data_IF_787925275814
#
_entry.id   IF_787925275814
#
_cell.length_a   1.000
_cell.length_b   1.000
_cell.length_c   1.000
_cell.angle_alpha   90.00
_cell.angle_beta   90.00
_cell.angle_gamma   90.00
#
_symmetry.space_group_name_H-M   'P 1'
#
loop_
_entity.id
_entity.type
_entity.pdbx_description
1 polymer ?
#
# COMPACT_ATOMS: atom_id res chain seq x y z
N UNK A 1 9.43 -7.33 -9.73
CA UNK A 1 10.14 -7.76 -8.90
C UNK A 1 8.78 -9.28 -8.54
N UNK A 2 9.85 -10.40 -8.30
CA UNK A 2 8.67 -11.69 -8.20
C UNK A 2 10.00 -12.04 -7.19
N UNK A 3 9.09 -13.35 -6.25
CA UNK A 3 9.71 -14.61 -5.55
C UNK A 3 9.81 -16.02 -6.44
N UNK A 4 11.15 -16.09 -6.71
CA UNK A 4 10.75 -17.65 -7.15
C UNK A 4 10.58 -18.37 -6.51
N UNK A 5 10.33 -20.31 -6.34
CA UNK A 5 10.81 -21.42 -5.23
C UNK A 5 11.83 -21.27 -4.80
N UNK A 6 13.36 -21.03 -5.75
CA UNK A 6 14.27 -20.98 -5.14
C UNK A 6 14.74 -19.45 -4.35
N UNK A 7 13.94 -18.59 -4.09
CA UNK A 7 14.55 -17.31 -3.06
C UNK A 7 14.11 -17.48 -1.93
N UNK A 8 13.42 -18.31 -1.72
CA UNK A 8 12.67 -18.34 -0.42
C UNK A 8 13.79 -19.51 0.43
N UNK A 9 14.20 -19.12 1.77
CA UNK A 9 15.14 -20.43 2.32
C UNK A 9 13.98 -21.13 3.50
N UNK A 10 14.79 -22.65 4.14
CA UNK A 10 14.22 -23.16 4.86
C UNK A 10 13.50 -22.86 5.97
N UNK A 11 12.84 -22.76 6.57
CA UNK A 11 12.20 -21.89 7.53
C UNK A 11 12.95 -22.54 8.41
N UNK A 12 14.10 -22.23 9.99
CA UNK A 12 14.02 -22.43 11.25
C UNK A 12 13.35 -23.52 11.96
N UNK A 13 12.06 -23.46 11.97
CA UNK A 13 11.51 -24.42 12.74
C UNK A 13 10.57 -25.47 11.73
N UNK A 14 11.05 -26.80 12.34
CA UNK A 14 10.93 -28.38 11.41
C UNK A 14 9.07 -28.27 11.28
N UNK A 15 8.78 -28.82 10.12
CA UNK A 15 7.13 -29.13 10.09
C UNK A 15 6.71 -28.13 9.69
N UNK A 16 7.12 -26.45 9.14
CA UNK A 16 6.64 -25.51 9.00
C UNK A 16 7.13 -25.17 7.10
N UNK A 17 5.93 -25.36 6.59
CA UNK A 17 6.30 -25.10 5.24
C UNK A 17 6.38 -23.89 5.03
N UNK A 18 7.23 -23.24 4.17
CA UNK A 18 7.14 -21.74 3.28
C UNK A 18 6.96 -22.11 1.56
N UNK A 19 6.28 -21.42 1.17
CA UNK A 19 6.47 -21.65 -0.21
C UNK A 19 6.06 -19.94 -0.93
N UNK A 20 6.73 -19.20 -2.25
CA UNK A 20 6.46 -18.52 -2.60
C UNK A 20 4.89 -18.83 -3.43
N UNK A 21 3.89 -17.80 -3.61
CA UNK A 21 2.88 -18.07 -5.02
C UNK A 21 2.96 -17.93 -6.26
N UNK A 22 2.60 -18.39 -7.15
CA UNK A 22 2.45 -18.38 -8.46
C UNK A 22 3.45 -17.84 -9.09
N UNK A 23 2.17 -16.69 -8.59
CA UNK A 23 2.72 -15.28 -9.12
C UNK A 23 3.93 -14.47 -8.96
N UNK A 24 4.25 -14.92 -7.88
CA UNK A 24 5.81 -14.87 -7.11
C UNK A 24 5.21 -13.27 -6.09
N UNK A 25 4.36 -12.85 -5.70
CA UNK A 25 3.75 -11.72 -5.36
C UNK A 25 3.58 -11.77 -3.93
N UNK A 26 3.36 -13.12 -3.50
CA UNK A 26 2.91 -13.99 -1.77
C UNK A 26 3.91 -14.82 -1.43
N UNK A 27 3.95 -14.98 -0.07
CA UNK A 27 4.30 -16.15 0.39
C UNK A 27 3.59 -16.92 1.71
N UNK A 28 3.41 -18.12 1.46
CA UNK A 28 2.46 -18.84 2.05
C UNK A 28 3.20 -19.64 3.14
N UNK A 29 2.94 -19.42 4.29
CA UNK A 29 2.90 -19.84 5.50
C UNK A 29 2.21 -21.14 5.83
N UNK A 30 2.53 -22.29 5.78
CA UNK A 30 1.79 -23.85 6.51
C UNK A 30 2.50 -24.17 7.64
N UNK A 31 1.45 -24.36 8.43
CA UNK A 31 1.94 -24.17 9.81
C UNK A 31 0.91 -25.91 10.37
N UNK A 32 1.78 -26.47 10.81
CA UNK A 32 1.05 -27.86 11.62
C UNK A 32 -0.04 -27.15 13.19
N UNK A 33 -0.99 -28.47 12.86
CA UNK A 33 -1.56 -28.00 14.11
C UNK A 33 -1.14 -27.92 15.63
N UNK A 34 0.39 -28.53 15.90
CA UNK A 34 1.01 -28.61 17.18
C UNK A 34 2.02 -28.14 16.81
N UNK A 35 2.65 -26.41 16.17
CA UNK A 35 3.74 -26.06 16.79
C UNK A 35 5.11 -26.48 17.05
N UNK A 36 6.03 -26.61 17.18
CA UNK A 36 6.84 -26.70 18.27
C UNK A 36 7.49 -25.56 18.61
N UNK A 37 7.35 -24.51 18.08
CA UNK A 37 8.03 -23.07 18.62
C UNK A 37 6.75 -22.34 18.47
N UNK A 38 6.96 -21.00 19.06
CA UNK A 38 5.86 -19.63 18.54
C UNK A 38 6.58 -18.53 17.51
N UNK A 39 7.50 -18.85 17.08
CA UNK A 39 7.99 -17.91 16.30
C UNK A 39 8.63 -18.74 15.39
N UNK A 40 8.61 -18.53 14.18
CA UNK A 40 9.53 -19.00 12.40
C UNK A 40 10.40 -17.80 12.32
N UNK A 41 11.93 -18.38 12.07
CA UNK A 41 12.67 -16.90 10.90
C UNK A 41 12.73 -17.94 9.21
N UNK A 42 12.50 -17.02 8.61
CA UNK A 42 12.92 -17.29 6.76
C UNK A 42 14.00 -16.70 6.16
N UNK A 43 14.36 -16.47 5.14
CA UNK A 43 14.63 -15.25 4.09
C UNK A 43 13.75 -15.66 3.08
N UNK A 44 13.68 -14.55 2.31
CA UNK A 44 13.28 -14.45 0.97
C UNK A 44 14.20 -13.56 -0.06
N UNK A 45 14.36 -13.52 -1.22
CA UNK A 45 15.40 -13.04 -2.14
C UNK A 45 14.35 -12.59 -3.03
N UNK A 46 14.20 -11.06 -3.42
CA UNK A 46 13.84 -10.31 -4.15
C UNK A 46 14.72 -9.88 -5.77
N UNK A 47 14.01 -10.56 -7.07
CA UNK A 47 14.95 -9.94 -8.22
C UNK A 47 14.70 -8.87 -8.89
N UNK A 48 15.37 -7.94 -9.16
CA UNK A 48 14.58 -6.97 -10.63
C UNK A 48 14.94 -7.42 -12.17
N UNK A 49 15.40 -8.80 -12.48
CA UNK A 49 15.77 -9.12 -13.75
C UNK A 49 17.49 -9.18 -14.03
N UNK A 50 18.37 -8.26 -13.09
CA UNK A 50 19.51 -7.25 -13.65
C UNK A 50 20.48 -8.55 -13.16
N UNK A 51 21.85 -9.21 -13.63
CA UNK A 51 22.19 -10.27 -13.22
C UNK A 51 23.37 -10.18 -12.26
N UNK A 52 23.44 -10.74 -11.89
CA UNK A 52 24.44 -11.16 -10.55
C UNK A 52 24.04 -10.35 -9.08
N UNK A 53 24.71 -10.18 -8.18
CA UNK A 53 24.32 -9.75 -6.87
C UNK A 53 23.34 -8.41 -6.52
N UNK A 54 23.79 -7.63 -7.54
CA UNK A 54 23.57 -6.03 -8.10
C UNK A 54 21.87 -5.68 -7.93
N UNK A 55 21.41 -7.10 -8.46
CA UNK A 55 20.04 -7.13 -9.26
C UNK A 55 19.47 -7.98 -7.96
N UNK A 56 19.57 -8.76 -6.68
CA UNK A 56 19.40 -9.18 -5.54
C UNK A 56 19.30 -8.52 -4.46
N UNK A 57 18.08 -8.88 -3.56
CA UNK A 57 17.87 -8.32 -2.00
C UNK A 57 17.51 -9.11 -1.45
N UNK A 58 18.39 -9.72 -0.32
CA UNK A 58 16.80 -10.58 0.73
C UNK A 58 16.73 -10.32 2.41
N UNK A 59 15.60 -10.43 2.71
CA UNK A 59 15.09 -9.80 3.85
C UNK A 59 14.78 -11.09 4.69
N UNK A 60 15.34 -10.77 5.90
CA UNK A 60 14.68 -11.47 6.96
C UNK A 60 12.84 -11.65 7.06
N UNK A 61 12.48 -12.58 7.64
CA UNK A 61 10.89 -12.77 8.05
C UNK A 61 11.12 -13.21 9.39
N UNK A 62 10.31 -12.90 10.31
CA UNK A 62 9.96 -13.49 11.41
C UNK A 62 8.55 -13.44 11.50
N UNK A 63 8.07 -14.30 11.86
CA UNK A 63 6.41 -15.05 12.07
C UNK A 63 6.36 -15.40 13.23
N UNK A 64 4.95 -14.68 14.09
CA UNK A 64 5.00 -15.74 15.07
C UNK A 64 3.67 -16.24 14.99
N UNK A 65 3.51 -17.73 15.81
CA UNK A 65 3.01 -18.74 15.46
C UNK A 65 1.83 -18.03 16.80
N UNK A 66 0.40 -17.71 16.65
CA UNK A 66 -0.64 -17.31 17.59
C UNK A 66 -1.49 -18.85 17.80
N UNK A 67 -2.48 -18.96 18.85
CA UNK A 67 -3.27 -20.31 19.10
C UNK A 67 -4.90 -19.32 18.25
N UNK A 68 -5.67 -20.42 17.02
CA UNK A 68 -6.38 -19.90 16.61
C UNK A 68 -7.72 -19.61 17.29
N UNK A 69 -7.96 -20.31 18.21
CA UNK A 69 -9.23 -19.70 19.71
C UNK A 69 -9.50 -17.92 19.30
N UNK A 70 -8.31 -17.67 19.48
CA UNK A 70 -8.71 -15.81 19.69
C UNK A 70 -8.25 -14.98 18.18
N UNK A 71 -8.92 -14.87 17.24
CA UNK A 71 -9.51 -13.85 16.21
C UNK A 71 -10.73 -13.30 15.68
N UNK A 72 -10.83 -11.77 15.71
CA UNK A 72 -11.33 -11.25 15.60
C UNK A 72 -10.85 -10.45 13.83
N UNK A 73 -12.45 -10.63 13.17
CA UNK A 73 -12.19 -10.01 11.79
C UNK A 73 -11.79 -8.33 11.75
N UNK A 74 -10.39 -8.12 10.92
CA UNK A 74 -10.71 -6.59 10.25
C UNK A 74 -11.38 -5.68 10.17
N UNK A 75 -11.57 -4.56 11.26
CA UNK A 75 -12.11 -3.50 11.27
C UNK A 75 -11.79 -2.11 11.03
N UNK A 76 -12.63 -1.31 10.71
CA UNK A 76 -12.64 -0.10 9.88
C UNK A 76 -12.30 1.26 11.58
N UNK A 77 -11.27 1.90 11.18
CA UNK A 77 -11.15 2.60 12.85
C UNK A 77 -12.14 3.84 12.42
N UNK A 78 -12.96 4.19 13.39
CA UNK A 78 -14.44 4.84 14.08
C UNK A 78 -14.07 6.22 13.87
N UNK A 79 -12.68 6.98 13.94
CA UNK A 79 -12.33 7.98 13.55
C UNK A 79 -11.54 8.65 12.25
N UNK A 80 -11.33 7.79 11.36
CA UNK A 80 -11.06 7.92 9.58
C UNK A 80 -12.39 7.31 8.65
N UNK A 81 -13.52 7.11 9.49
CA UNK A 81 -14.90 6.70 8.30
C UNK A 81 -14.73 8.02 7.36
N UNK A 82 -14.69 9.02 7.46
CA UNK A 82 -14.32 10.10 6.56
C UNK A 82 -13.68 10.15 5.09
N UNK A 83 -12.84 9.20 5.30
CA UNK A 83 -12.00 9.09 4.35
C UNK A 83 -12.79 7.90 3.23
N UNK A 84 -13.49 6.95 3.93
CA UNK A 84 -14.06 6.03 3.13
C UNK A 84 -15.43 6.67 2.21
N UNK A 85 -15.57 7.63 2.76
CA UNK A 85 -17.19 8.72 2.15
C UNK A 85 -16.39 9.82 1.19
N UNK A 86 -15.53 9.71 1.46
CA UNK A 86 -14.91 11.28 0.37
C UNK A 86 -14.61 9.91 -1.11
N UNK A 87 -15.86 10.61 -1.89
CA UNK A 87 -15.62 10.17 -3.44
C UNK A 87 -14.25 10.58 -4.30
N UNK A 88 -13.41 9.70 -4.40
CA UNK A 88 -12.60 9.91 -5.21
C UNK A 88 -12.68 10.33 -6.89
N UNK A 89 -12.39 11.49 -7.09
CA UNK A 89 -12.70 12.01 -8.45
C UNK A 89 -11.71 10.96 -9.24
N UNK A 90 -12.60 11.14 -10.85
CA UNK A 90 -11.56 10.13 -11.78
C UNK A 90 -12.40 10.56 -13.01
N UNK A 91 -11.58 10.54 -14.12
CA UNK A 91 -12.29 10.72 -15.34
C UNK A 91 -12.38 9.77 -15.86
N UNK A 92 -13.75 9.60 -17.11
CA UNK A 92 -14.05 8.58 -17.95
C UNK A 92 -12.92 7.72 -18.38
N UNK A 93 -12.91 6.97 -18.23
CA UNK A 93 -11.63 5.78 -18.78
C UNK A 93 -10.88 5.65 -18.10
N UNK A 94 -10.74 6.47 -17.15
CA UNK A 94 -9.07 7.26 -16.23
C UNK A 94 -8.79 6.00 -15.25
N UNK A 95 -7.69 5.84 -14.71
CA UNK A 95 -6.85 5.52 -13.43
C UNK A 95 -6.61 5.74 -12.50
N UNK A 96 -7.12 5.68 -11.19
CA UNK A 96 -7.36 6.22 -9.69
C UNK A 96 -6.39 5.31 -8.80
N UNK A 97 -5.83 5.34 -7.73
CA UNK A 97 -5.62 5.21 -6.53
C UNK A 97 -5.79 5.61 -5.96
N UNK A 98 -6.53 4.16 -4.78
CA UNK A 98 -7.14 4.42 -3.55
C UNK A 98 -6.60 4.02 -2.43
N UNK A 99 -6.08 4.51 -1.33
CA UNK A 99 -5.54 4.20 -0.63
C UNK A 99 -6.37 3.84 0.57
N UNK A 100 -6.61 2.46 0.76
CA UNK A 100 -7.83 1.79 1.41
C UNK A 100 -7.09 1.10 2.68
N UNK A 101 -6.13 0.49 3.01
CA UNK A 101 -5.07 -0.27 3.76
C UNK A 101 -5.26 0.43 5.02
N UNK A 102 -4.56 1.98 5.26
CA UNK A 102 -4.21 2.75 6.33
C UNK A 102 -5.69 2.57 7.56
N UNK A 103 -6.97 2.46 6.52
CA UNK A 103 -8.26 2.89 7.36
C UNK A 103 -8.53 1.79 8.05
N UNK A 104 -7.87 0.34 8.15
CA UNK A 104 -8.13 -0.74 8.83
C UNK A 104 -7.06 -1.14 9.80
N UNK A 105 -7.54 -2.05 10.65
CA UNK A 105 -7.13 -2.84 12.24
C UNK A 105 -7.51 -3.72 12.39
N UNK A 106 -6.48 -4.62 12.93
CA UNK A 106 -6.83 -5.66 13.67
C UNK A 106 -6.93 -5.59 15.06
N UNK A 107 -7.71 -6.67 15.81
CA UNK A 107 -7.65 -6.48 17.15
C UNK A 107 -6.35 -7.15 18.06
N UNK A 108 -5.85 -8.36 17.26
CA UNK A 108 -4.76 -8.83 17.77
C UNK A 108 -3.43 -8.05 17.17
N UNK A 109 -3.55 -7.26 16.32
CA UNK A 109 -2.77 -6.79 15.34
C UNK A 109 -2.14 -7.95 14.49
N UNK A 110 -2.56 -8.66 13.88
CA UNK A 110 -2.39 -9.00 12.81
C UNK A 110 -2.32 -8.23 11.36
N UNK A 111 -1.34 -8.92 11.02
CA UNK A 111 -1.29 -7.94 9.25
C UNK A 111 -2.35 -8.01 8.58
N UNK A 112 -3.42 -7.00 7.94
CA UNK A 112 -4.27 -6.80 6.95
C UNK A 112 -3.73 -7.08 5.55
N UNK A 113 -4.22 -7.65 4.76
CA UNK A 113 -4.52 -7.61 3.36
C UNK A 113 -5.56 -7.32 2.38
N UNK A 114 -5.34 -6.76 1.94
CA UNK A 114 -6.62 -6.17 0.66
C UNK A 114 -6.16 -7.21 -0.41
N UNK A 115 -7.68 -7.88 -0.83
CA UNK A 115 -7.87 -8.55 -2.08
C UNK A 115 -9.45 -7.42 -2.62
N UNK A 116 -9.10 -7.87 -4.43
CA UNK A 116 -10.28 -6.81 -5.06
C UNK A 116 -11.23 -7.85 -5.05
N UNK A 117 -12.25 -7.36 -4.98
CA UNK A 117 -13.73 -8.35 -5.37
C UNK A 117 -13.93 -7.74 -6.64
N UNK A 118 -13.68 -6.81 -7.21
CA UNK A 118 -14.07 -5.83 -8.87
C UNK A 118 -12.90 -6.47 -9.69
N UNK A 119 -13.38 -6.93 -10.92
CA UNK A 119 -12.65 -6.89 -12.06
C UNK A 119 -12.22 -5.66 -12.87
N UNK A 120 -12.88 -4.54 -11.97
CA UNK A 120 -12.35 -3.34 -12.64
C UNK A 120 -11.11 -2.31 -11.71
N UNK A 121 -10.69 -3.39 -10.49
CA UNK A 121 -9.56 -3.15 -9.88
C UNK A 121 -8.70 -3.90 -9.03
N UNK A 122 -7.25 -3.65 -8.79
CA UNK A 122 -6.46 -4.32 -8.73
C UNK A 122 -5.77 -3.91 -7.31
N UNK A 123 -5.12 -4.75 -6.89
CA UNK A 123 -4.59 -4.69 -5.45
C UNK A 123 -2.74 -4.22 -5.35
N UNK A 124 -2.58 -2.98 -5.67
CA UNK A 124 -0.99 -2.24 -5.91
C UNK A 124 0.06 -2.94 -4.53
N UNK A 125 1.19 -3.09 -4.16
CA UNK A 125 2.25 -3.48 -4.06
C UNK A 125 2.41 -2.43 -2.52
N UNK A 126 1.50 -1.53 -2.33
CA UNK A 126 1.28 -0.66 -1.10
C UNK A 126 -0.45 -1.32 -0.34
N UNK A 127 -0.90 -1.67 -1.05
CA UNK A 127 -2.30 -2.74 -0.66
C UNK A 127 -3.43 -1.28 -0.96
N UNK A 128 -2.82 -0.12 -2.07
CA UNK A 128 -4.02 0.57 -2.32
C UNK A 128 -4.99 -0.23 -3.56
N UNK A 129 -5.87 0.32 -4.09
CA UNK A 129 -6.70 -0.36 -4.84
C UNK A 129 -6.41 0.39 -6.30
N UNK A 130 -6.03 0.39 -6.94
CA UNK A 130 -5.78 0.40 -8.85
C UNK A 130 -7.17 0.25 -9.12
N UNK A 131 -8.11 1.46 -9.47
CA UNK A 131 -9.04 1.40 -9.82
C UNK A 131 -9.26 1.89 -11.45
N UNK A 132 -9.79 1.17 -12.17
CA UNK A 132 -9.93 1.75 -13.60
C UNK A 132 -11.25 2.03 -13.97
N UNK A 133 -11.94 3.18 -13.96
CA UNK A 133 -13.02 4.05 -14.38
C UNK A 133 -13.84 3.53 -15.42
N UNK A 134 -15.10 3.26 -15.29
CA UNK A 134 -16.20 2.87 -16.47
C UNK A 134 -15.92 4.32 -17.02
N UNK A 135 -16.63 4.20 -18.25
CA UNK A 135 -16.57 5.42 -19.55
C UNK A 135 -18.06 6.28 -19.27
N UNK A 136 -18.94 5.43 -18.21
CA UNK A 136 -20.06 6.29 -17.96
C UNK A 136 -20.03 7.04 -16.55
N UNK A 137 -20.27 8.43 -16.68
CA UNK A 137 -20.34 9.27 -15.42
C UNK A 137 -20.84 8.72 -14.48
N UNK A 138 -20.86 9.24 -12.93
CA UNK A 138 -21.02 9.05 -12.22
C UNK A 138 -20.70 8.48 -10.87
N UNK A 139 -20.93 7.91 -9.36
CA UNK A 139 -20.79 6.75 -8.59
C UNK A 139 -20.35 5.88 -8.93
N UNK A 140 -19.44 5.46 -8.66
CA UNK A 140 -19.01 3.72 -8.58
C UNK A 140 -18.70 3.42 -7.52
N UNK A 141 -18.93 2.22 -7.13
CA UNK A 141 -18.48 1.61 -5.85
C UNK A 141 -17.65 0.09 -6.03
N UNK A 142 -16.88 0.21 -6.03
CA UNK A 142 -15.54 -1.15 -5.78
C UNK A 142 -15.91 -1.61 -4.95
N UNK A 143 -16.01 -2.94 -4.79
CA UNK A 143 -15.86 -3.97 -3.38
C UNK A 143 -14.77 -4.71 -3.82
N UNK A 144 -13.92 -4.58 -2.31
CA UNK A 144 -13.30 -4.99 -1.55
C UNK A 144 -13.23 -5.84 -0.69
N UNK A 145 -12.21 -7.13 0.17
CA UNK A 145 -12.24 -7.58 1.29
C UNK A 145 -10.90 -7.22 2.05
N UNK A 146 -10.42 -7.29 3.03
CA UNK A 146 -10.03 -7.29 4.22
C UNK A 146 -9.50 -8.34 4.75
N UNK A 147 -8.35 -9.14 4.70
CA UNK A 147 -7.97 -10.22 5.28
C UNK A 147 -6.79 -9.78 6.56
N UNK A 148 -6.86 -11.12 7.84
CA UNK A 148 -6.14 -10.77 8.74
C UNK A 148 -4.80 -12.33 8.48
N UNK A 149 -5.25 -13.31 7.24
CA UNK A 149 -4.01 -13.97 7.29
C UNK A 149 -4.69 -14.80 8.38
N UNK A 150 -5.46 -15.33 9.13
CA UNK A 150 -6.12 -16.43 10.53
C UNK A 150 -7.28 -16.36 9.78
N UNK A 151 -8.08 -16.07 9.17
CA UNK A 151 -9.14 -16.54 8.70
C UNK A 151 -10.48 -15.62 8.50
N UNK A 152 -9.92 -14.28 10.07
CA UNK A 152 -10.99 -13.43 10.01
C UNK A 152 -10.69 -12.40 8.49
N UNK A 153 -12.50 -11.84 8.06
CA UNK A 153 -12.25 -11.18 7.01
C UNK A 153 -13.58 -10.34 7.15
N UNK A 154 -13.43 -9.35 6.30
CA UNK A 154 -14.32 -7.93 6.51
C UNK A 154 -14.52 -7.69 4.85
N UNK A 155 -16.05 -7.41 4.10
CA UNK A 155 -16.02 -6.87 2.71
C UNK A 155 -16.30 -5.10 3.28
N UNK A 156 -15.77 -4.63 1.95
CA UNK A 156 -15.73 -3.06 2.38
C UNK A 156 -16.20 -2.86 0.75
N UNK A 157 -16.66 -1.18 0.47
CA UNK A 157 -16.32 -0.48 -0.96
C UNK A 157 -15.49 0.62 -1.00
N UNK A 158 -14.89 0.62 -2.00
CA UNK A 158 -14.21 2.03 -2.11
C UNK A 158 -15.29 2.86 -3.44
N UNK A 159 -15.58 4.32 -2.84
CA UNK A 159 -16.20 4.62 -3.67
C UNK A 159 -15.53 5.35 -4.47
N UNK A 160 -15.84 5.87 -5.92
CA UNK A 160 -15.14 7.00 -6.77
C UNK A 160 -16.49 7.87 -7.33
N UNK A 161 -15.92 8.64 -7.95
CA UNK A 161 -17.06 9.39 -8.81
C UNK A 161 -16.55 9.29 -10.06
N UNK A 162 -17.14 9.17 -11.10
CA UNK A 162 -16.51 9.46 -12.81
C UNK A 162 -16.90 10.55 -13.20
N UNK A 163 -16.33 11.65 -13.60
CA UNK A 163 -16.44 13.00 -13.65
C UNK A 163 -17.04 12.94 -15.29
N UNK A 164 -17.87 13.85 -16.13
CA UNK A 164 -18.35 13.92 -17.08
C UNK A 164 -17.96 14.69 -18.20
N UNK A 165 -17.46 15.10 -19.16
CA UNK A 165 -16.89 15.96 -20.24
C UNK A 165 -17.16 17.49 -19.84
N UNK A 166 -18.77 17.67 -19.46
CA UNK A 166 -19.24 18.92 -18.98
C UNK A 166 -19.21 19.32 -17.73
N UNK A 167 -18.23 18.28 -16.31
CA UNK A 167 -17.94 18.27 -14.95
C UNK A 167 -16.92 19.40 -14.70
N UNK A 168 -17.13 19.98 -13.64
CA UNK A 168 -16.20 20.74 -13.47
C UNK A 168 -14.89 20.43 -13.06
N UNK A 169 -13.69 20.54 -13.30
CA UNK A 169 -12.44 20.20 -12.46
C UNK A 169 -12.89 20.06 -10.82
N UNK A 170 -11.87 18.79 -10.33
CA UNK A 170 -11.86 19.13 -9.26
C UNK A 170 -10.53 19.04 -8.60
N UNK A 171 -9.86 19.45 -7.98
CA UNK A 171 -8.58 19.90 -7.13
C UNK A 171 -8.26 19.14 -6.57
N UNK A 172 -6.75 18.46 -6.60
CA UNK A 172 -5.98 17.66 -5.60
C UNK A 172 -6.25 18.27 -4.31
N UNK A 173 -6.18 17.62 -2.91
CA UNK A 173 -6.54 17.65 -1.31
C UNK A 173 -4.92 17.07 -1.19
N UNK A 174 -4.02 18.19 -0.99
CA UNK A 174 -2.95 17.70 -0.01
C UNK A 174 -3.37 16.66 1.35
N UNK A 175 -2.92 16.24 1.73
CA UNK A 175 -2.88 15.46 3.23
C UNK A 175 -1.48 15.68 4.19
N UNK A 176 -1.91 16.14 5.13
CA UNK A 176 -0.47 16.14 6.16
C UNK A 176 0.27 14.49 6.06
N UNK A 177 1.60 14.50 6.24
CA UNK A 177 2.60 13.62 6.59
C UNK A 177 3.25 13.66 7.45
N UNK A 178 3.54 12.80 8.43
CA UNK A 178 4.30 12.42 9.62
C UNK A 178 5.70 11.59 9.30
N UNK A 179 7.22 11.81 9.32
CA UNK A 179 8.20 11.26 9.22
C UNK A 179 8.81 11.47 10.53
N UNK A 180 9.66 10.60 10.65
CA UNK A 180 10.81 10.77 11.79
C UNK A 180 12.39 10.75 10.87
N UNK A 181 12.96 11.29 11.55
CA UNK A 181 14.37 11.35 10.99
C UNK A 181 15.34 11.49 12.12
N UNK A 182 16.06 11.25 11.53
CA UNK A 182 17.58 11.33 12.49
C UNK A 182 18.57 12.32 12.61
N UNK A 183 18.91 13.21 13.85
CA UNK A 183 19.41 14.52 13.20
C UNK A 183 20.93 14.30 12.67
N UNK A 184 21.10 14.92 11.40
CA UNK A 184 22.53 14.73 10.13
C UNK A 184 22.00 13.53 9.00
N UNK A 185 21.48 12.97 9.21
CA UNK A 185 20.98 12.42 8.47
C UNK A 185 20.14 12.31 7.70
N UNK A 186 19.97 12.20 6.15
CA UNK A 186 19.06 12.49 5.22
C UNK A 186 18.06 11.50 5.18
N UNK A 187 16.65 12.04 5.18
CA UNK A 187 15.53 11.56 4.99
C UNK A 187 14.77 11.24 3.76
N UNK A 188 13.89 10.40 3.35
CA UNK A 188 13.26 10.34 1.91
C UNK A 188 12.06 10.23 2.70
N UNK A 189 10.80 11.53 2.02
CA UNK A 189 9.32 11.38 2.14
C UNK A 189 8.61 11.05 0.71
N UNK A 190 8.04 10.67 0.49
CA UNK A 190 6.78 10.40 -0.75
C UNK A 190 5.15 11.03 -0.35
N UNK A 191 5.35 12.17 -0.32
CA UNK A 191 4.06 13.03 0.08
C UNK A 191 2.99 13.07 -0.64
N UNK A 192 3.27 12.54 -2.20
CA UNK A 192 1.87 12.31 -2.84
C UNK A 192 1.29 10.82 -2.44
N UNK A 193 1.97 9.85 -1.88
CA UNK A 193 1.53 8.98 -1.26
C UNK A 193 0.01 8.40 -0.80
N UNK A 194 -0.35 9.51 0.25
CA UNK A 194 -1.62 9.77 0.42
C UNK A 194 -2.60 11.24 0.79
N UNK A 195 -2.13 11.22 -0.66
CA UNK A 195 -2.84 12.56 -0.86
C UNK A 195 -3.81 12.02 -2.41
N UNK A 196 -4.98 13.14 -1.92
CA UNK A 196 -6.47 12.81 -3.12
C UNK A 196 -6.30 13.34 -4.42
N UNK A 197 -5.77 12.79 -5.08
CA UNK A 197 -5.63 13.49 -6.77
C UNK A 197 -6.86 13.89 -7.25
N UNK A 198 -6.67 15.05 -7.86
CA UNK A 198 -7.81 15.68 -8.46
C UNK A 198 -7.90 15.02 -9.80
N UNK A 199 -9.41 15.37 -10.79
CA UNK A 199 -9.47 15.00 -11.80
C UNK A 199 -9.88 16.19 -12.57
N UNK A 200 -9.57 16.53 -13.63
CA UNK A 200 -10.09 17.25 -15.15
C UNK A 200 -10.37 16.64 -16.32
N UNK A 201 -11.71 16.98 -16.64
CA UNK A 201 -12.24 15.98 -17.67
C UNK A 201 -11.73 16.97 -18.71
N UNK A 202 -11.24 18.07 -18.61
CA UNK A 202 -11.19 18.58 -20.16
C UNK A 202 -8.89 18.20 -20.16
N UNK A 203 -8.73 17.75 -19.22
CA UNK A 203 -7.47 17.51 -19.11
C UNK A 203 -6.76 15.95 -19.22
N UNK A 204 -7.36 15.05 -19.65
CA UNK A 204 -6.90 13.69 -19.74
C UNK A 204 -5.67 13.06 -18.98
N UNK A 205 -4.41 13.98 -19.04
CA UNK A 205 -3.34 13.60 -19.39
C UNK A 205 -2.45 14.44 -17.70
N UNK A 206 -3.44 14.88 -16.88
CA UNK A 206 -3.43 16.07 -15.86
C UNK A 206 -2.88 14.62 -15.01
N UNK A 207 -1.75 14.75 -13.94
CA UNK A 207 -1.48 13.98 -12.67
C UNK A 207 -0.80 14.82 -11.52
N UNK A 208 -1.77 14.21 -10.61
CA UNK A 208 -0.52 14.90 -9.15
C UNK A 208 0.86 14.76 -9.29
N UNK A 209 1.34 16.16 -8.92
CA UNK A 209 2.84 16.36 -8.89
C UNK A 209 3.01 17.55 -7.62
N UNK A 210 4.41 16.94 -7.50
CA UNK A 210 5.13 18.18 -6.50
C UNK A 210 5.40 19.59 -7.07
N UNK A 211 5.00 20.65 -6.43
CA UNK A 211 5.77 21.79 -6.89
C UNK A 211 7.12 21.96 -7.32
N UNK A 212 7.10 22.67 -7.81
CA UNK A 212 9.31 22.68 -7.62
C UNK A 212 9.71 23.66 -6.71
N UNK A 213 8.81 24.10 -5.41
CA UNK A 213 9.37 24.64 -4.75
C UNK A 213 8.68 24.10 -3.58
N UNK A 214 9.46 23.54 -2.60
CA UNK A 214 9.15 23.03 -1.55
C UNK A 214 9.68 24.15 -0.14
N UNK A 215 8.88 25.00 0.53
CA UNK A 215 9.53 25.58 1.44
C UNK A 215 9.97 24.90 2.97
N UNK A 216 10.87 25.11 3.93
CA UNK A 216 10.84 24.63 5.01
C UNK A 216 11.44 25.61 6.03
N UNK A 217 11.40 25.38 7.36
CA UNK A 217 12.15 26.20 8.26
C UNK A 217 13.53 26.47 7.67
N UNK A 218 14.25 27.68 8.37
CA UNK A 218 15.76 27.67 8.18
C UNK A 218 16.15 26.93 9.33
N UNK A 219 17.62 26.26 8.31
CA UNK A 219 18.59 24.86 9.05
C UNK A 219 17.95 23.08 8.81
N UNK A 220 16.90 23.63 7.68
CA UNK A 220 16.50 22.09 6.74
C UNK A 220 17.02 22.86 5.76
N UNK A 221 17.61 21.85 5.07
CA UNK A 221 18.15 21.33 3.39
C UNK A 221 16.59 20.44 3.37
N UNK A 222 16.36 21.13 1.76
CA UNK A 222 14.80 20.08 1.55
C UNK A 222 15.55 20.27 -0.14
N UNK A 223 15.79 18.97 -1.07
CA UNK A 223 15.58 18.64 -2.00
C UNK A 223 14.34 18.13 -2.38
N UNK A 224 14.01 18.72 -3.82
CA UNK A 224 12.67 17.81 -4.41
C UNK A 224 13.14 17.18 -5.79
N UNK A 225 13.19 16.15 -5.55
CA UNK A 225 12.68 15.37 -7.04
C UNK A 225 11.24 15.45 -7.29
N UNK A 226 10.93 16.56 -8.62
CA UNK A 226 8.87 16.63 -8.75
C UNK A 226 8.83 15.26 -9.74
N UNK A 227 9.98 14.64 -10.44
CA UNK A 227 9.51 13.81 -11.94
C UNK A 227 9.20 12.31 -11.21
N UNK A 228 10.20 12.10 -9.56
CA UNK A 228 9.85 11.11 -9.03
C UNK A 228 8.82 11.14 -7.79
N UNK A 229 8.30 12.31 -7.55
CA UNK A 229 7.41 12.88 -6.26
C UNK A 229 8.14 12.65 -5.01
N UNK A 230 9.57 12.56 -5.09
CA UNK A 230 10.43 12.25 -3.19
C UNK A 230 11.14 14.02 -2.90
N UNK A 231 10.83 14.04 -1.74
CA UNK A 231 11.40 14.78 -1.42
C UNK A 231 12.49 14.45 0.22
N UNK A 232 13.83 14.71 -0.22
CA UNK A 232 14.78 14.31 0.46
C UNK A 232 15.33 15.87 1.75
N UNK A 233 15.08 15.68 2.66
CA UNK A 233 15.40 16.28 4.36
C UNK A 233 16.37 16.19 5.01
N UNK A 234 17.41 17.17 4.83
CA UNK A 234 18.65 16.39 6.03
C UNK A 234 18.49 18.41 6.87
N UNK A 235 18.32 17.63 8.09
CA UNK A 235 18.28 18.77 9.22
C UNK A 235 19.90 18.90 9.57
N UNK A 236 20.66 20.18 9.65
CA UNK A 236 22.09 20.44 10.79
C UNK A 236 21.43 19.58 12.08
N UNK A 237 22.18 19.22 12.84
CA UNK A 237 22.32 19.44 14.48
C UNK A 237 22.49 20.97 14.67
N UNK A 238 21.37 21.61 15.57
CA UNK A 238 21.45 22.92 16.08
C UNK A 238 22.81 23.58 17.06
#
# INVERSE_FOLDING_TARGET
LAIGPGDVSTPDVPGILVSPSIDGQNISISVPDKPIANVVHFSYTVNNGQPGAEGRSTALVTATIVDESVNTAPYVRTNQATIATAKTPVIRGGHVSVGVKADWRDAENDPVVIESLDQSASVDGGGALAITAPNQPGPVDVKYKVEDGRGGSTEAKASVIVLGDADRPVPPVAQADVIRAVVGKPVQLQPLGNDLPGADPTDPTARLRLAAEVRGPAGLMIDTNVETGVVTITGSAP
#
